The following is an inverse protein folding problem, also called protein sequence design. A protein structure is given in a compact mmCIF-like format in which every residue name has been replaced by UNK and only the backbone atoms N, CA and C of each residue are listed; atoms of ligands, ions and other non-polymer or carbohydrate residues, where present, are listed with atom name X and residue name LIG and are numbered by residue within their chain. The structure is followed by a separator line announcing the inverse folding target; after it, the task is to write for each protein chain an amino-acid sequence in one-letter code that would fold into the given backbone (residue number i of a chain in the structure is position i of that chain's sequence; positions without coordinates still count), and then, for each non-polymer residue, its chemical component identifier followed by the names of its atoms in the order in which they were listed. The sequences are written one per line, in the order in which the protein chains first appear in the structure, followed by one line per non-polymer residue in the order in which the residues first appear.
data_IF_330401579930
#
_entry.id   IF_330401579930
#
_cell.length_a   1.000
_cell.length_b   1.000
_cell.length_c   1.000
_cell.angle_alpha   90.00
_cell.angle_beta   90.00
_cell.angle_gamma   90.00
#
_symmetry.space_group_name_H-M   'P 1'
#
loop_
_entity.id
_entity.type
_entity.pdbx_description
1 polymer ?
#
# COMPACT_ATOMS: atom_id res chain seq x y z
N UNK A 1 3.43 22.67 20.25
CA UNK A 1 4.11 21.72 20.11
C UNK A 1 3.22 21.57 18.36
N UNK A 2 3.91 21.89 17.44
CA UNK A 2 3.00 22.19 16.18
C UNK A 2 2.50 20.84 15.47
N UNK A 3 1.17 20.98 14.81
CA UNK A 3 -0.03 20.12 14.15
C UNK A 3 0.59 19.62 13.26
N UNK A 4 0.90 18.10 13.47
CA UNK A 4 0.97 17.06 12.68
C UNK A 4 -0.33 16.92 11.68
N UNK A 5 0.08 17.56 10.44
CA UNK A 5 -0.86 17.49 9.26
C UNK A 5 -0.76 16.28 9.42
N UNK A 6 -1.65 15.41 9.58
CA UNK A 6 -1.73 13.67 9.16
C UNK A 6 -2.04 13.57 8.02
N UNK A 7 -0.98 12.96 7.27
CA UNK A 7 -1.00 12.60 5.68
C UNK A 7 -2.71 12.61 5.58
N UNK A 8 -3.18 12.59 4.40
CA UNK A 8 -4.82 12.83 4.27
C UNK A 8 -5.00 11.13 3.26
N UNK A 9 -3.82 10.06 3.65
CA UNK A 9 -3.99 8.71 3.15
C UNK A 9 -2.67 8.25 4.15
N UNK A 10 -2.61 6.69 4.70
CA UNK A 10 -2.39 6.09 5.07
C UNK A 10 -1.46 5.51 4.50
N UNK A 11 0.15 5.46 4.31
CA UNK A 11 1.68 4.80 3.50
C UNK A 11 1.36 3.38 3.70
N UNK A 12 0.50 2.15 2.31
CA UNK A 12 0.87 1.13 2.51
C UNK A 12 1.79 0.66 1.72
N UNK A 13 2.74 -0.23 2.11
CA UNK A 13 3.80 -1.26 1.30
C UNK A 13 2.85 -2.50 0.74
N UNK A 14 3.08 -2.64 -0.64
CA UNK A 14 2.49 -3.84 -0.71
C UNK A 14 3.37 -4.57 -1.47
N UNK A 15 3.24 -5.96 -0.29
CA UNK A 15 4.59 -7.29 -0.91
C UNK A 15 4.98 -7.59 -1.98
N UNK A 16 6.71 -6.66 -2.03
CA UNK A 16 7.01 -6.97 -3.48
C UNK A 16 7.10 -5.87 -4.26
N UNK A 17 6.52 -4.63 -3.97
CA UNK A 17 6.36 -3.59 -4.94
C UNK A 17 6.09 -2.22 -3.98
N UNK A 18 5.73 -0.96 -3.97
CA UNK A 18 5.95 0.47 -4.11
C UNK A 18 4.69 0.62 -3.04
N UNK A 19 5.30 1.78 -2.46
CA UNK A 19 4.18 2.29 -1.12
C UNK A 19 3.14 3.15 -1.23
N UNK A 20 1.77 2.91 -1.53
CA UNK A 20 0.44 3.77 -1.82
C UNK A 20 0.08 4.60 -0.94
N UNK A 21 -0.36 5.40 -1.37
CA UNK A 21 -1.20 6.56 -0.02
C UNK A 21 -2.37 5.93 -0.87
N UNK A 22 -2.99 5.89 0.86
CA UNK A 22 -4.42 5.05 0.96
C UNK A 22 -5.54 6.01 1.83
N UNK A 23 -6.26 6.11 1.37
CA UNK A 23 -7.54 6.71 2.49
C UNK A 23 -8.68 5.81 2.93
N UNK A 24 -8.23 5.85 4.08
CA UNK A 24 -9.51 5.16 5.14
C UNK A 24 -8.73 4.13 5.75
N UNK A 25 -9.19 2.88 6.31
CA UNK A 25 -8.94 1.77 7.46
C UNK A 25 -8.40 1.21 6.12
N UNK A 26 -7.17 1.18 6.29
CA UNK A 26 -5.52 0.14 5.46
C UNK A 26 -5.41 -0.87 6.07
N UNK A 27 -5.57 -2.11 5.15
CA UNK A 27 -5.14 -3.51 5.79
C UNK A 27 -3.65 -3.41 6.62
N UNK A 28 -4.39 -2.98 7.67
CA UNK A 28 -3.12 -3.43 8.90
C UNK A 28 -4.22 -4.21 9.87
N UNK A 29 -3.32 -4.94 10.73
CA UNK A 29 -3.62 -5.91 11.36
C UNK A 29 -2.49 -6.40 12.20
N UNK A 30 -2.86 -7.40 13.18
CA UNK A 30 -2.15 -8.27 13.58
C UNK A 30 -3.21 -9.83 14.47
N UNK A 31 -2.35 -10.79 14.00
CA UNK A 31 -3.14 -11.85 14.66
C UNK A 31 -4.49 -12.50 13.72
N UNK A 32 -5.79 -12.07 14.36
CA UNK A 32 -7.00 -12.49 14.18
C UNK A 32 -7.77 -10.93 14.25
N UNK A 33 -7.29 -9.58 14.57
CA UNK A 33 -7.55 -8.25 14.25
C UNK A 33 -6.82 -7.63 13.28
N UNK A 34 -8.20 -7.27 12.09
CA UNK A 34 -8.12 -6.14 10.86
C UNK A 34 -8.35 -4.85 11.67
N UNK A 35 -7.72 -3.93 11.25
CA UNK A 35 -7.81 -2.49 11.60
C UNK A 35 -8.45 -1.91 10.69
N UNK A 36 -8.41 -2.86 9.16
CA UNK A 36 -8.75 -2.35 7.87
C UNK A 36 -8.85 -3.33 7.21
N UNK A 37 -9.07 -3.45 5.98
CA UNK A 37 -9.03 -4.30 4.61
C UNK A 37 -8.70 -3.19 3.72
N UNK A 38 -8.77 -1.99 3.02
CA UNK A 38 -8.61 -1.35 2.20
C UNK A 38 -6.79 -1.51 1.66
N UNK A 39 -6.74 -2.18 0.60
CA UNK A 39 -5.58 -2.20 -0.28
C UNK A 39 -5.48 -0.92 -1.71
N UNK A 40 -4.39 -0.67 -2.03
CA UNK A 40 -3.79 0.26 -3.45
C UNK A 40 -4.83 -0.47 -4.46
N UNK A 41 -5.68 0.06 -5.24
CA UNK A 41 -6.15 -0.73 -6.43
C UNK A 41 -5.93 -0.33 -7.51
N UNK A 42 -6.38 -0.88 -8.62
CA UNK A 42 -5.30 -0.87 -10.06
C UNK A 42 -5.96 0.83 -10.44
N UNK A 43 -4.42 1.09 -10.64
CA UNK A 43 -4.55 3.00 -11.34
C UNK A 43 -4.00 3.62 -10.25
N UNK A 44 -4.14 3.22 -8.64
CA UNK A 44 -3.62 3.87 -7.96
C UNK A 44 -1.69 4.07 -8.06
N UNK A 45 -1.70 5.65 -7.86
CA UNK A 45 -0.03 5.87 -8.24
C UNK A 45 1.07 5.53 -6.63
N UNK A 46 1.70 5.06 -6.66
CA UNK A 46 2.68 5.08 -5.35
C UNK A 46 3.25 6.05 -5.32
N UNK A 47 3.88 6.89 -3.85
CA UNK A 47 3.93 7.59 -3.14
C UNK A 47 5.80 7.69 -2.97
N UNK A 48 6.26 6.39 -2.75
CA UNK A 48 7.19 5.87 -2.38
C UNK A 48 7.73 4.54 -2.70
N UNK A 49 8.98 4.27 -2.44
CA UNK A 49 9.42 3.01 -2.85
C UNK A 49 9.35 2.62 -4.41
N UNK A 50 9.15 3.41 -5.20
CA UNK A 50 8.58 2.91 -6.70
C UNK A 50 10.56 2.79 -7.41
N UNK A 51 10.46 1.12 -7.99
CA UNK A 51 11.61 1.05 -8.18
C UNK A 51 11.41 0.53 -9.77
N UNK A 52 12.22 0.68 -10.91
CA UNK A 52 11.84 0.41 -11.91
C UNK A 52 12.11 -0.87 -12.84
N UNK A 53 12.42 -1.33 -11.46
CA UNK A 53 12.22 -3.26 -11.94
C UNK A 53 11.20 -3.75 -11.09
N UNK A 54 9.98 -3.37 -10.67
CA UNK A 54 8.43 -3.52 -10.05
C UNK A 54 7.69 -3.51 -11.37
N UNK A 55 6.65 -4.66 -11.41
CA UNK A 55 5.81 -4.55 -12.11
C UNK A 55 4.92 -3.05 -12.32
N UNK A 56 4.51 -3.02 -11.23
CA UNK A 56 4.14 -1.38 -11.28
C UNK A 56 4.74 -0.40 -11.74
N UNK A 57 5.82 -0.21 -12.01
CA UNK A 57 6.36 1.09 -12.20
C UNK A 57 6.36 1.02 -14.07
N UNK A 58 5.82 2.65 -14.32
CA UNK A 58 5.16 2.71 -15.88
C UNK A 58 6.94 3.72 -16.03
N UNK A 59 6.74 3.22 -17.65
CA UNK A 59 7.96 4.19 -18.52
C UNK A 59 7.75 5.34 -18.21
N UNK A 60 7.09 6.26 -17.57
CA UNK A 60 7.01 7.70 -17.21
C UNK A 60 7.50 8.09 -15.96
N UNK A 61 8.29 6.97 -15.32
CA UNK A 61 8.67 7.36 -13.96
C UNK A 61 7.93 6.93 -13.05
N UNK A 62 6.84 6.41 -12.96
CA UNK A 62 5.38 6.40 -12.01
C UNK A 62 5.58 5.32 -11.76
N UNK A 63 5.29 4.23 -10.72
CA UNK A 63 4.50 3.33 -10.33
C UNK A 63 3.10 3.76 -9.77
N UNK A 64 2.43 2.68 -11.10
CA UNK A 64 0.90 2.28 -11.02
C UNK A 64 0.28 1.33 -11.11
N UNK A 65 -0.13 0.79 -9.44
CA UNK A 65 -0.83 -0.49 -9.10
C UNK A 65 -1.79 -0.81 -10.32
N UNK A 66 -0.85 -2.19 -10.88
CA UNK A 66 -1.43 -3.01 -12.25
C UNK A 66 -2.56 -3.88 -11.96
N UNK A 67 -2.94 -3.97 -10.61
CA UNK A 67 -3.59 -4.96 -10.35
C UNK A 67 -4.56 -4.51 -9.09
N UNK A 68 -5.45 -4.54 -8.26
CA UNK A 68 -6.40 -4.40 -7.18
C UNK A 68 -5.21 -5.79 -5.98
N UNK A 69 -4.72 -4.97 -5.09
CA UNK A 69 -4.24 -5.45 -3.87
C UNK A 69 -5.51 -5.65 -3.02
N UNK A 70 -5.41 -7.23 -2.15
CA UNK A 70 -5.32 -7.91 -1.88
C UNK A 70 -5.40 -8.12 -0.31
N UNK A 71 -5.96 -7.76 0.61
CA UNK A 71 -5.68 -7.96 1.98
C UNK A 71 -5.32 -9.16 2.25
N UNK A 72 -4.33 -9.46 3.12
CA UNK A 72 -3.59 -10.88 3.01
C UNK A 72 -2.69 -10.63 4.29
N UNK A 73 -2.71 -11.63 4.94
CA UNK A 73 -1.54 -12.35 5.97
C UNK A 73 -0.30 -12.39 4.73
N UNK A 74 0.77 -11.58 5.74
CA UNK A 74 2.37 -11.34 4.90
C UNK A 74 3.21 -12.06 5.88
N UNK A 75 4.07 -12.93 5.17
CA UNK A 75 5.12 -13.41 5.73
C UNK A 75 5.24 -13.45 7.19
N UNK A 76 5.30 -12.28 7.58
CA UNK A 76 5.72 -11.95 9.14
C UNK A 76 4.70 -12.48 10.05
N UNK A 77 3.53 -12.72 9.78
CA UNK A 77 2.30 -12.94 10.48
C UNK A 77 1.04 -11.85 10.46
N UNK A 78 1.69 -10.33 9.56
CA UNK A 78 0.88 -9.39 10.02
C UNK A 78 -0.26 -9.29 8.74
N UNK A 79 -1.55 -8.15 8.85
CA UNK A 79 -2.05 -7.92 7.81
C UNK A 79 -1.05 -7.49 6.97
N UNK A 80 -1.43 -7.42 5.78
CA UNK A 80 -0.63 -6.35 4.70
C UNK A 80 -1.27 -6.71 3.33
N UNK A 81 -1.14 -5.70 2.56
CA UNK A 81 -1.49 -5.59 0.81
C UNK A 81 -0.05 -6.21 0.05
N UNK A 82 -1.26 -7.67 -0.69
CA UNK A 82 -0.59 -7.90 -1.48
C UNK A 82 -1.43 -8.69 -2.94
N UNK A 83 -0.85 -8.83 -4.08
CA UNK A 83 -1.75 -9.27 -4.81
C UNK A 83 -1.17 -10.61 -5.76
#
# INVERSE_FOLDING_TARGET
MPLIVSPKCTQVSVEGDATYCIDGPICSGSGNYIDGAKCPVKGDVAVQDCLSSLKSYTDSGKCVAPKDAVCSRVVTGVWGCKW
#
